data_IF_707190037840
#
_entry.id   IF_707190037840
#
_cell.length_a   1.000
_cell.length_b   1.000
_cell.length_c   1.000
_cell.angle_alpha   90.00
_cell.angle_beta   90.00
_cell.angle_gamma   90.00
#
_symmetry.space_group_name_H-M   'P 1'
#
loop_
_entity.id
_entity.type
_entity.pdbx_description
1 polymer ?
#
# COMPACT_ATOMS: atom_id res chain seq x y z
N UNK A 1 12.76 16.34 -4.21
CA UNK A 1 11.90 15.85 -3.25
C UNK A 1 11.07 15.70 -3.95
N UNK A 2 10.31 14.38 -4.06
CA UNK A 2 8.72 13.48 -5.03
C UNK A 2 7.84 14.37 -4.46
N UNK A 3 7.32 15.13 -5.56
CA UNK A 3 5.97 15.75 -5.23
C UNK A 3 4.70 14.74 -5.37
N UNK A 4 4.14 14.49 -4.86
CA UNK A 4 2.67 13.74 -4.38
C UNK A 4 1.88 14.60 -5.35
N UNK A 5 1.94 13.86 -6.26
CA UNK A 5 0.39 14.49 -7.26
C UNK A 5 -0.78 14.48 -7.36
N UNK A 6 -1.25 13.26 -6.18
CA UNK A 6 -2.49 12.48 -5.90
C UNK A 6 -2.27 10.91 -6.57
N UNK A 7 -3.42 10.47 -6.15
CA UNK A 7 -3.37 8.63 -6.36
C UNK A 7 -4.34 9.19 -7.48
N UNK A 8 -3.93 8.01 -8.44
CA UNK A 8 -4.43 7.68 -9.97
C UNK A 8 -5.77 7.66 -10.21
N UNK A 9 -6.31 7.48 -10.83
CA UNK A 9 -7.73 7.40 -11.14
C UNK A 9 -7.77 5.14 -10.99
N UNK A 10 -6.88 4.64 -11.12
CA UNK A 10 -6.98 3.27 -11.00
C UNK A 10 -6.51 2.84 -9.48
N UNK A 11 -6.30 3.92 -8.37
CA UNK A 11 -6.17 3.45 -7.05
C UNK A 11 -7.36 2.51 -6.42
N UNK A 12 -8.32 3.27 -6.57
CA UNK A 12 -9.68 2.70 -6.03
C UNK A 12 -10.02 1.14 -6.98
N UNK A 13 -10.36 1.10 -8.32
CA UNK A 13 -10.74 0.21 -9.12
C UNK A 13 -9.42 -0.98 -8.83
N UNK A 14 -8.42 -0.49 -8.76
CA UNK A 14 -7.68 -1.83 -8.44
C UNK A 14 -8.13 -2.74 -7.03
N UNK A 15 -8.18 -2.10 -6.08
CA UNK A 15 -9.23 -2.52 -4.83
C UNK A 15 -10.59 -3.12 -4.91
N UNK A 16 -11.29 -2.80 -5.78
CA UNK A 16 -12.75 -3.04 -6.20
C UNK A 16 -12.41 -4.42 -7.12
N UNK A 17 -11.45 -4.42 -7.49
CA UNK A 17 -11.25 -5.33 -8.45
C UNK A 17 -10.31 -6.68 -8.29
N UNK A 18 -9.88 -6.35 -6.79
CA UNK A 18 -8.77 -7.27 -5.79
C UNK A 18 -10.23 -8.22 -5.26
N UNK A 19 -10.99 -7.03 -4.96
CA UNK A 19 -12.08 -8.01 -3.87
C UNK A 19 -12.83 -8.66 -4.39
N UNK A 20 -13.21 -8.39 -5.80
CA UNK A 20 -13.66 -9.48 -6.89
C UNK A 20 -12.93 -10.61 -7.04
N UNK A 21 -11.54 -10.68 -7.29
CA UNK A 21 -10.90 -11.66 -7.84
C UNK A 21 -9.22 -11.83 -6.39
N UNK A 22 -9.90 -12.28 -5.05
CA UNK A 22 -9.02 -12.17 -4.15
C UNK A 22 -8.40 -13.89 -3.74
N UNK A 23 -7.67 -14.13 -5.26
CA UNK A 23 -6.47 -15.45 -5.47
C UNK A 23 -5.34 -14.99 -6.10
N UNK A 24 -4.17 -15.45 -5.61
CA UNK A 24 -3.15 -15.55 -5.84
C UNK A 24 -3.00 -15.85 -7.29
N UNK A 25 -3.42 -16.29 -8.37
CA UNK A 25 -2.77 -16.17 -9.38
C UNK A 25 -3.35 -14.56 -10.71
N UNK A 26 -4.45 -14.35 -10.39
CA UNK A 26 -4.81 -13.03 -10.50
C UNK A 26 -4.20 -12.21 -10.02
N UNK A 27 -3.52 -12.05 -8.81
CA UNK A 27 -2.71 -11.33 -8.27
C UNK A 27 -1.14 -11.38 -8.80
N UNK A 28 -0.90 -12.43 -8.96
CA UNK A 28 0.46 -12.64 -10.20
C UNK A 28 0.47 -11.57 -11.34
N UNK A 29 -0.85 -11.86 -12.04
CA UNK A 29 -1.12 -11.56 -13.48
C UNK A 29 -1.29 -9.13 -13.45
N UNK A 30 -1.99 -9.28 -12.07
CA UNK A 30 -1.92 -7.73 -11.47
C UNK A 30 -0.87 -7.09 -10.72
N UNK A 31 -0.21 -7.91 -10.59
CA UNK A 31 1.06 -7.41 -9.71
C UNK A 31 1.76 -5.84 -10.07
N UNK A 32 2.12 -6.02 -11.37
CA UNK A 32 2.22 -4.72 -11.59
C UNK A 32 1.85 -3.66 -11.88
N UNK A 33 0.59 -4.05 -12.23
CA UNK A 33 -0.78 -2.57 -11.83
C UNK A 33 -0.89 -2.31 -10.29
N UNK A 34 -0.59 -3.37 -9.24
CA UNK A 34 -0.84 -3.06 -8.06
C UNK A 34 0.55 -1.78 -7.13
N UNK A 35 2.02 -2.66 -8.02
CA UNK A 35 2.68 -1.28 -7.50
C UNK A 35 2.75 -0.10 -8.10
N UNK A 36 2.23 0.04 -9.41
CA UNK A 36 1.88 1.42 -10.29
C UNK A 36 1.17 2.30 -9.75
N UNK A 37 0.03 1.41 -9.63
CA UNK A 37 -1.59 2.07 -8.96
C UNK A 37 -1.47 2.41 -7.54
N UNK A 38 -0.98 1.36 -6.71
CA UNK A 38 -0.98 1.26 -5.27
C UNK A 38 0.46 1.76 -4.49
N UNK A 39 1.20 1.19 -4.68
CA UNK A 39 2.81 0.89 -3.82
C UNK A 39 3.16 2.03 -3.85
N UNK A 40 3.44 2.69 -5.02
CA UNK A 40 4.15 3.74 -5.56
C UNK A 40 3.61 5.20 -5.38
N UNK A 41 2.51 5.13 -5.41
CA UNK A 41 1.59 6.44 -4.85
C UNK A 41 1.63 6.56 -3.52
N UNK A 42 1.50 5.63 -2.97
CA UNK A 42 1.37 6.07 -1.22
C UNK A 42 2.62 6.13 -0.75
N UNK A 43 3.61 5.43 -1.63
CA UNK A 43 4.90 5.49 -0.63
C UNK A 43 5.43 7.05 -1.08
N UNK A 44 5.13 7.50 -1.66
CA UNK A 44 5.16 9.00 -2.24
C UNK A 44 4.56 10.10 -1.28
N UNK A 45 2.70 9.91 -1.10
CA UNK A 45 2.35 10.09 0.00
C UNK A 45 2.84 10.23 1.11
N UNK A 46 3.71 9.24 2.07
CA UNK A 46 4.31 8.80 3.09
C UNK A 46 5.13 9.63 3.02
N UNK A 47 5.85 9.91 2.00
CA UNK A 47 6.84 10.70 1.83
C UNK A 47 6.74 12.09 2.29
N UNK A 48 5.60 12.53 1.58
CA UNK A 48 5.02 13.95 1.24
C UNK A 48 4.45 14.75 2.88
N UNK A 49 3.79 13.31 3.56
CA UNK A 49 3.11 13.91 4.87
C UNK A 49 4.21 13.66 5.81
N UNK A 50 5.63 12.98 5.36
CA UNK A 50 6.39 12.71 7.19
C UNK A 50 6.73 14.21 7.87
N UNK A 51 7.25 15.40 6.90
CA UNK A 51 7.66 16.28 7.37
C UNK A 51 6.72 16.90 8.48
N UNK A 52 5.27 16.86 7.80
CA UNK A 52 3.90 17.45 8.33
C UNK A 52 4.10 16.54 10.08
N UNK A 53 3.72 15.42 9.50
CA UNK A 53 3.61 14.41 10.77
C UNK A 53 4.74 14.40 11.85
N UNK A 54 5.92 14.86 11.57
CA UNK A 54 7.03 14.88 12.70
C UNK A 54 6.92 16.78 13.16
N UNK A 55 6.07 17.34 12.46
CA UNK A 55 5.61 18.77 13.19
C UNK A 55 4.71 18.81 14.80
N UNK A 56 3.77 17.24 14.35
CA UNK A 56 2.85 16.79 15.68
C UNK A 56 3.37 16.08 16.26
N UNK A 57 4.73 14.99 16.07
CA UNK A 57 5.40 14.12 17.10
C UNK A 57 6.41 13.75 16.64
N UNK A 58 7.67 14.01 17.50
CA UNK A 58 8.73 13.67 16.76
C UNK A 58 9.18 12.03 17.06
N UNK A 59 7.94 11.59 17.67
CA UNK A 59 8.37 10.09 17.92
C UNK A 59 7.67 9.29 17.01
N UNK A 60 6.49 9.70 16.07
CA UNK A 60 5.81 9.31 15.12
C UNK A 60 7.15 9.06 13.54
N UNK A 61 7.57 7.62 13.00
CA UNK A 61 8.47 7.47 12.00
C UNK A 61 7.48 7.04 11.02
N UNK A 62 7.45 8.07 9.61
CA UNK A 62 6.42 8.15 8.56
C UNK A 62 7.54 7.04 7.63
N UNK A 63 7.64 5.58 7.38
CA UNK A 63 8.64 5.09 7.31
C UNK A 63 7.84 3.98 5.63
N UNK A 64 7.82 4.94 4.19
CA UNK A 64 7.82 4.61 2.86
C UNK A 64 7.52 3.34 2.45
N UNK A 65 8.94 2.45 3.38
CA UNK A 65 8.92 1.07 2.89
C UNK A 65 7.53 0.24 2.78
N UNK A 66 7.19 -0.58 1.32
CA UNK A 66 6.03 -1.28 1.15
C UNK A 66 6.01 -2.38 1.90
N UNK A 67 7.18 -2.62 2.54
CA UNK A 67 6.82 -3.72 3.57
C UNK A 67 7.56 -3.50 5.14
N UNK A 68 6.44 -3.84 6.09
CA UNK A 68 7.17 -3.20 7.62
C UNK A 68 7.49 -1.81 7.67
N UNK A 69 7.24 -0.66 6.59
CA UNK A 69 7.06 0.52 6.99
C UNK A 69 5.58 1.08 7.29
N UNK A 70 5.16 2.62 7.24
CA UNK A 70 3.78 2.61 7.46
C UNK A 70 3.11 2.47 6.39
N UNK A 71 2.62 1.28 5.13
CA UNK A 71 1.91 0.86 4.55
C UNK A 71 1.48 -0.31 4.84
N UNK A 72 0.47 -0.25 5.04
CA UNK A 72 -0.43 -1.87 5.30
C UNK A 72 -0.13 -2.65 4.27
N UNK A 73 0.39 -4.44 4.22
CA UNK A 73 0.42 -5.33 3.79
C UNK A 73 -1.10 -5.90 3.30
N UNK A 74 -0.87 -5.99 2.00
CA UNK A 74 -1.77 -6.63 0.99
C UNK A 74 -2.11 -7.97 1.45
N UNK A 75 -0.92 -8.57 1.65
CA UNK A 75 -1.13 -10.16 1.75
C UNK A 75 -1.40 -10.37 3.49
N UNK A 76 -2.89 -11.04 3.56
CA UNK A 76 -3.30 -11.46 5.30
C UNK A 76 -2.85 -12.15 5.85
N UNK A 77 -1.88 -11.99 6.78
CA UNK A 77 -1.39 -12.46 8.01
C UNK A 77 -1.86 -13.82 8.50
N UNK A 78 -1.63 -15.41 7.62
CA UNK A 78 -2.14 -16.52 8.07
C UNK A 78 -1.42 -16.82 9.29
N UNK A 79 -0.77 -17.01 9.87
CA UNK A 79 -0.08 -16.93 11.04
C UNK A 79 -0.60 -18.04 12.47
N UNK A 80 -2.18 -17.05 12.19
CA UNK A 80 -3.48 -17.41 12.91
C UNK A 80 -4.46 -17.57 12.69
N UNK A 81 -4.58 -17.93 11.34
CA UNK A 81 -5.83 -17.93 10.79
C UNK A 81 -6.30 -19.68 10.70
N UNK A 82 -7.17 -19.85 11.24
CA UNK A 82 -7.98 -21.41 11.46
C UNK A 82 -8.07 -22.32 10.33
N UNK A 83 -7.70 -21.34 8.97
CA UNK A 83 -8.09 -21.89 7.78
C UNK A 83 -6.80 -22.46 7.57
N UNK A 84 -6.31 -23.73 7.26
CA UNK A 84 -5.41 -24.46 6.65
C UNK A 84 -5.92 -24.97 5.55
N UNK A 85 -6.38 -24.77 4.21
CA UNK A 85 -6.74 -25.02 3.24
C UNK A 85 -6.11 -24.28 1.84
#
# INVERSE_FOLDING_TARGET
>A
MSDFSGFPRDFFTFFEDLAGNNNRPWFQENKQRYYDSVVNPISEFIVCMAPELRRISRHYIADPKPHGGSMFRIYRDTRFSKDKT
#
